data_IF_568183944338
#
_entry.id   IF_568183944338
#
_cell.length_a   1.000
_cell.length_b   1.000
_cell.length_c   1.000
_cell.angle_alpha   90.00
_cell.angle_beta   90.00
_cell.angle_gamma   90.00
#
_symmetry.space_group_name_H-M   'P 1'
#
loop_
_entity.id
_entity.type
_entity.pdbx_description
1 polymer ?
#
# COMPACT_ATOMS: atom_id res chain seq x y z
N UNK A 1 16.38 11.65 23.52
CA UNK A 1 15.93 12.47 22.03
C UNK A 1 15.75 11.54 21.10
N UNK A 2 14.68 10.82 20.68
CA UNK A 2 14.08 10.06 19.14
C UNK A 2 14.36 10.62 18.41
N UNK A 3 15.62 10.50 17.88
CA UNK A 3 15.82 11.26 16.27
C UNK A 3 15.17 11.06 14.81
N UNK A 4 15.19 11.49 13.92
CA UNK A 4 14.41 10.97 12.71
C UNK A 4 14.42 9.62 11.89
N UNK A 5 13.50 8.84 12.13
CA UNK A 5 13.14 7.79 12.03
C UNK A 5 13.60 7.32 10.08
N UNK A 6 14.57 6.62 9.91
CA UNK A 6 14.82 6.35 8.26
C UNK A 6 13.54 5.13 8.06
N UNK A 7 13.73 5.14 6.49
CA UNK A 7 13.01 4.48 6.23
C UNK A 7 13.32 2.79 5.92
N UNK A 8 12.43 1.72 5.81
CA UNK A 8 13.11 0.67 5.77
C UNK A 8 13.36 0.41 4.16
N UNK A 9 14.73 -0.88 4.57
CA UNK A 9 15.13 -0.82 3.00
C UNK A 9 14.02 -1.74 2.45
N UNK A 10 14.82 -1.16 1.13
CA UNK A 10 13.34 -1.86 0.08
C UNK A 10 14.40 -3.30 -0.91
N UNK A 11 14.39 -4.08 -1.43
CA UNK A 11 14.29 -5.15 -2.05
C UNK A 11 15.94 -4.85 -2.73
N UNK A 12 15.97 -3.94 -3.75
CA UNK A 12 17.46 -3.96 -3.94
C UNK A 12 18.45 -2.53 -2.91
N UNK A 13 17.84 -2.22 -1.95
CA UNK A 13 18.72 -1.71 -0.55
C UNK A 13 19.22 -2.61 0.07
N UNK A 14 18.43 -3.65 0.09
CA UNK A 14 18.70 -4.33 1.41
C UNK A 14 19.84 -5.70 0.51
N UNK A 15 19.66 -5.84 -0.99
CA UNK A 15 20.79 -6.58 -1.66
C UNK A 15 22.39 -5.81 -2.24
N UNK A 16 21.91 -4.38 -2.51
CA UNK A 16 23.11 -3.66 -3.23
C UNK A 16 23.91 -3.00 -1.69
N UNK A 17 23.61 -3.43 -0.68
CA UNK A 17 24.06 -2.99 0.72
C UNK A 17 25.62 -3.63 0.68
N UNK A 18 25.42 -5.18 0.18
CA UNK A 18 26.45 -6.30 0.40
C UNK A 18 27.71 -6.35 -0.86
N UNK A 19 26.46 -5.93 -1.81
CA UNK A 19 27.18 -5.77 -3.40
C UNK A 19 27.97 -4.50 -3.44
N UNK A 20 27.77 -3.49 -2.64
CA UNK A 20 28.76 -2.12 -2.98
C UNK A 20 30.11 -2.48 -1.78
N UNK A 21 29.54 -3.10 -0.89
CA UNK A 21 30.87 -3.43 -0.26
C UNK A 21 32.01 -4.13 -1.00
N UNK A 22 31.69 -4.94 -1.65
CA UNK A 22 32.75 -5.55 -1.99
C UNK A 22 33.34 -5.30 -3.35
N UNK A 23 32.32 -4.17 -4.10
CA UNK A 23 32.46 -3.44 -4.94
C UNK A 23 33.93 -2.32 -4.79
N UNK A 24 33.26 -1.93 -3.65
CA UNK A 24 34.34 -0.57 -2.96
C UNK A 24 35.42 -1.36 -2.58
N UNK A 25 35.39 -2.41 -1.80
CA UNK A 25 36.80 -3.11 -1.46
C UNK A 25 37.47 -3.25 -2.78
N UNK A 26 37.18 -3.93 -3.93
CA UNK A 26 38.00 -4.23 -5.06
C UNK A 26 38.24 -2.83 -6.13
N UNK A 27 37.67 -2.22 -5.85
CA UNK A 27 37.83 -1.03 -6.45
C UNK A 27 37.63 0.23 -5.67
N UNK A 28 39.03 0.84 -4.72
CA UNK A 28 38.76 1.76 -3.91
C UNK A 28 38.74 3.59 -4.21
N UNK A 29 39.27 2.98 -5.40
CA UNK A 29 39.38 4.65 -6.43
C UNK A 29 38.26 4.76 -7.13
N UNK A 30 37.32 4.15 -7.34
CA UNK A 30 35.54 4.16 -7.67
C UNK A 30 34.94 4.53 -6.87
N UNK A 31 34.28 5.79 -7.57
CA UNK A 31 33.16 6.51 -6.83
C UNK A 31 31.80 6.04 -6.39
N UNK A 32 30.90 5.87 -5.82
CA UNK A 32 30.15 5.32 -5.58
C UNK A 32 29.16 5.55 -6.40
N UNK A 33 28.77 7.35 -7.17
CA UNK A 33 28.08 7.11 -8.10
C UNK A 33 28.18 6.10 -9.20
N UNK A 34 29.24 5.64 -9.85
CA UNK A 34 29.82 4.45 -10.62
C UNK A 34 29.17 3.28 -10.21
N UNK A 35 29.68 3.03 -8.96
CA UNK A 35 29.12 1.49 -8.64
C UNK A 35 27.83 1.27 -8.44
N UNK A 36 27.25 2.33 -7.62
CA UNK A 36 25.65 2.67 -8.19
C UNK A 36 24.98 2.26 -9.61
N UNK A 37 25.53 2.56 -10.34
CA UNK A 37 24.86 2.43 -12.00
C UNK A 37 25.35 0.97 -12.38
N UNK A 38 26.70 0.44 -11.90
CA UNK A 38 26.90 -0.91 -12.28
C UNK A 38 26.01 -1.77 -11.38
N UNK A 39 25.74 -2.03 -10.18
CA UNK A 39 24.44 -2.38 -9.23
C UNK A 39 23.43 -2.53 -10.13
N UNK A 40 23.05 -1.33 -10.38
CA UNK A 40 21.83 -0.82 -10.82
C UNK A 40 21.31 -1.71 -12.40
N UNK A 41 22.34 -1.89 -13.33
CA UNK A 41 22.86 -2.65 -14.27
C UNK A 41 22.73 -4.29 -13.85
N UNK A 42 23.16 -4.75 -13.19
CA UNK A 42 23.52 -6.20 -12.66
C UNK A 42 22.04 -6.60 -12.05
N UNK A 43 21.43 -5.55 -10.44
CA UNK A 43 19.69 -5.91 -10.53
C UNK A 43 18.95 -5.94 -11.72
N UNK A 44 18.90 -5.55 -12.68
CA UNK A 44 17.88 -5.95 -13.64
C UNK A 44 18.42 -7.12 -14.51
N UNK A 45 19.33 -7.41 -14.49
CA UNK A 45 20.07 -8.69 -15.07
C UNK A 45 20.08 -9.63 -14.07
N UNK A 46 19.21 -9.77 -12.94
CA UNK A 46 19.47 -10.83 -12.09
C UNK A 46 18.18 -12.03 -12.24
N UNK A 47 17.50 -12.78 -12.48
CA UNK A 47 16.38 -13.31 -12.31
C UNK A 47 15.75 -13.22 -10.99
N UNK A 48 14.19 -13.83 -11.23
CA UNK A 48 13.44 -13.28 -10.49
C UNK A 48 13.74 -14.59 -8.51
N UNK A 49 13.89 -15.38 -9.60
CA UNK A 49 14.04 -16.41 -8.03
C UNK A 49 15.88 -15.90 -7.56
N UNK A 50 16.49 -15.56 -8.22
CA UNK A 50 17.60 -14.73 -7.25
C UNK A 50 17.08 -13.85 -6.23
N UNK A 51 15.92 -12.74 -6.92
CA UNK A 51 15.62 -11.35 -6.51
C UNK A 51 14.78 -11.99 -5.15
N UNK A 52 14.32 -13.12 -5.17
CA UNK A 52 12.87 -13.71 -4.49
C UNK A 52 13.55 -12.91 -2.82
N UNK A 53 14.71 -13.93 -2.36
CA UNK A 53 15.06 -13.74 -0.68
C UNK A 53 14.97 -11.93 -0.70
N UNK A 54 15.62 -11.60 -1.18
CA UNK A 54 15.58 -9.99 -1.21
C UNK A 54 14.11 -9.10 -1.12
N UNK A 55 13.86 -9.45 -1.85
CA UNK A 55 12.13 -8.97 -1.67
C UNK A 55 11.41 -9.53 -0.34
N UNK A 56 11.83 -10.81 -0.25
CA UNK A 56 11.32 -11.61 1.61
C UNK A 56 11.96 -10.29 2.38
N UNK A 57 13.31 -10.33 2.62
CA UNK A 57 13.52 -9.70 3.45
C UNK A 57 13.34 -8.32 3.40
N UNK A 58 12.88 -7.63 2.46
CA UNK A 58 12.65 -6.25 2.16
C UNK A 58 11.14 -6.36 2.67
N UNK A 59 10.16 -7.15 2.45
CA UNK A 59 9.12 -7.16 3.39
C UNK A 59 9.02 -7.42 4.66
N UNK A 60 9.86 -8.28 5.29
CA UNK A 60 9.97 -8.91 6.93
C UNK A 60 10.78 -7.11 6.80
N UNK A 61 11.54 -6.54 7.16
CA UNK A 61 11.98 -5.25 7.29
C UNK A 61 10.49 -4.09 7.40
N UNK A 62 10.11 -3.91 6.10
CA UNK A 62 8.95 -3.09 5.91
C UNK A 62 7.68 -3.23 7.16
N UNK A 63 7.52 -5.00 7.79
CA UNK A 63 6.70 -5.32 8.77
C UNK A 63 7.07 -4.88 10.23
N UNK A 64 8.89 -5.05 10.21
CA UNK A 64 9.34 -5.13 11.67
C UNK A 64 9.26 -3.66 11.62
N UNK A 65 9.36 -2.54 10.63
CA UNK A 65 9.45 -0.99 10.99
C UNK A 65 7.87 -0.68 11.17
N UNK A 66 7.04 -1.11 10.94
CA UNK A 66 5.57 -0.49 11.00
C UNK A 66 5.18 -1.09 12.64
N UNK A 67 5.40 -2.05 12.88
CA UNK A 67 5.66 -2.77 14.58
C UNK A 67 6.32 -1.32 15.00
N UNK A 68 7.45 -1.84 15.38
CA UNK A 68 8.25 -0.55 15.56
C UNK A 68 8.10 0.58 16.09
N UNK A 69 7.30 0.94 14.69
CA UNK A 69 7.05 2.93 14.88
C UNK A 69 5.68 2.81 14.15
N UNK A 70 4.46 2.86 14.78
CA UNK A 70 3.20 2.73 14.13
C UNK A 70 2.74 4.24 13.58
N UNK A 71 3.30 4.97 14.42
CA UNK A 71 2.64 6.36 13.81
C UNK A 71 4.14 7.04 13.23
N UNK A 72 4.65 6.35 12.24
CA UNK A 72 5.54 7.07 11.13
C UNK A 72 4.94 7.03 9.66
N UNK A 73 5.29 8.21 9.69
CA UNK A 73 4.48 8.78 8.03
C UNK A 73 6.00 9.09 7.41
N UNK A 74 5.84 8.63 6.05
CA UNK A 74 6.89 9.61 5.09
C UNK A 74 6.70 10.81 4.62
N UNK A 75 7.85 11.88 5.06
CA UNK A 75 7.23 13.13 4.48
C UNK A 75 8.60 13.57 3.78
N UNK A 76 8.43 13.51 2.66
CA UNK A 76 9.50 14.29 1.96
C UNK A 76 9.97 15.67 2.11
N UNK A 77 10.99 15.66 2.60
CA UNK A 77 11.04 17.18 2.94
C UNK A 77 11.93 17.73 1.47
N UNK A 78 10.82 18.71 0.99
CA UNK A 78 11.20 19.32 -0.18
C UNK A 78 12.46 20.67 -0.08
N UNK A 79 13.91 20.16 -0.20
CA UNK A 79 14.94 21.86 -0.09
C UNK A 79 14.17 22.59 -1.08
N UNK A 80 14.05 23.49 -0.73
CA UNK A 80 13.99 25.05 -1.46
C UNK A 80 15.04 24.94 -2.52
N UNK A 81 14.77 25.74 -3.54
CA UNK A 81 15.98 25.61 -4.63
C UNK A 81 15.78 27.19 -4.18
N UNK A 82 17.18 27.88 -3.62
CA UNK A 82 17.53 28.71 -3.73
C UNK A 82 17.94 29.40 -5.27
N UNK A 83 17.86 30.38 -5.82
CA UNK A 83 17.86 30.37 -7.33
C UNK A 83 19.16 30.90 -7.11
N UNK A 84 20.19 30.52 -7.72
CA UNK A 84 21.37 31.12 -7.51
C UNK A 84 21.74 31.89 -8.95
N UNK A 85 21.34 33.19 -8.95
CA UNK A 85 21.93 33.82 -9.92
C UNK A 85 23.40 34.24 -9.60
N UNK A 86 23.93 33.43 -10.58
CA UNK A 86 25.31 33.37 -10.57
C UNK A 86 26.06 33.64 -12.26
N UNK A 87 25.92 33.87 -12.42
CA UNK A 87 25.66 34.54 -14.09
C UNK A 87 27.49 34.24 -14.12
N UNK A 88 27.80 32.37 -15.14
CA UNK A 88 28.26 32.20 -15.49
C UNK A 88 27.72 31.30 -16.83
N UNK A 89 28.33 32.29 -18.25
CA UNK A 89 27.98 31.23 -19.15
C UNK A 89 28.78 29.73 -19.35
N UNK A 90 27.86 29.11 -19.32
CA UNK A 90 28.14 27.46 -18.96
C UNK A 90 27.78 27.17 -20.81
N UNK A 91 28.76 26.71 -21.37
CA UNK A 91 28.78 26.46 -22.74
C UNK A 91 27.34 25.53 -22.76
N UNK A 92 25.86 26.01 -23.39
CA UNK A 92 25.08 25.38 -24.14
C UNK A 92 25.54 23.97 -24.91
N UNK A 93 25.45 23.00 -24.05
CA UNK A 93 25.38 21.52 -24.42
C UNK A 93 24.75 20.95 -22.95
N UNK A 94 23.11 20.53 -23.40
CA UNK A 94 22.93 19.35 -22.62
C UNK A 94 22.36 19.77 -20.97
N UNK A 95 21.19 20.57 -20.87
CA UNK A 95 20.55 20.17 -19.64
C UNK A 95 20.16 18.94 -19.60
N UNK A 96 20.21 18.82 -18.15
CA UNK A 96 20.16 16.49 -17.61
C UNK A 96 18.98 16.08 -18.21
N UNK A 97 18.26 16.88 -18.22
CA UNK A 97 16.42 16.37 -18.68
C UNK A 97 16.61 16.05 -20.09
N UNK A 98 17.71 16.67 -21.18
CA UNK A 98 18.15 16.60 -22.64
C UNK A 98 19.08 15.28 -22.48
N UNK A 99 20.05 14.75 -21.72
CA UNK A 99 21.01 14.20 -21.34
C UNK A 99 19.79 12.83 -21.30
N UNK A 100 19.32 13.25 -19.84
CA UNK A 100 18.17 11.78 -19.61
C UNK A 100 18.02 11.36 -20.80
N UNK A 101 16.95 12.22 -21.96
CA UNK A 101 15.97 12.36 -23.08
C UNK A 101 16.51 11.81 -23.97
N UNK A 102 18.44 11.91 -24.25
CA UNK A 102 18.93 10.66 -25.38
C UNK A 102 19.64 9.55 -25.10
N UNK A 103 19.66 9.72 -23.60
CA UNK A 103 19.81 7.89 -22.97
C UNK A 103 18.93 7.24 -23.44
N UNK A 104 17.50 7.50 -23.44
CA UNK A 104 16.51 6.68 -23.45
C UNK A 104 15.86 6.32 -24.82
N UNK A 105 16.62 6.65 -25.65
CA UNK A 105 16.77 5.80 -27.24
C UNK A 105 17.83 4.91 -27.76
N UNK A 106 18.40 5.35 -26.78
CA UNK A 106 20.04 3.87 -26.97
C UNK A 106 19.65 2.64 -25.52
N UNK A 107 18.46 2.32 -25.12
CA UNK A 107 18.40 1.50 -24.67
C UNK A 107 17.53 0.70 -25.57
N UNK A 108 17.23 -0.40 -25.72
CA UNK A 108 16.32 -1.21 -26.70
C UNK A 108 15.47 -1.95 -25.68
N UNK A 109 15.44 -2.04 -24.35
CA UNK A 109 14.65 -2.40 -23.29
C UNK A 109 13.89 -2.02 -21.99
N UNK A 110 14.36 -0.80 -22.29
CA UNK A 110 12.84 0.31 -21.01
C UNK A 110 11.45 0.32 -22.18
N UNK A 111 11.23 -0.50 -22.95
CA UNK A 111 10.08 -0.16 -24.16
C UNK A 111 8.93 -1.44 -23.54
N UNK A 112 9.25 -2.39 -22.83
CA UNK A 112 8.58 -3.64 -22.66
C UNK A 112 7.63 -3.84 -20.89
N UNK A 113 7.59 -2.27 -21.13
CA UNK A 113 6.16 -1.59 -19.60
C UNK A 113 5.77 -0.32 -20.16
N UNK A 114 5.90 0.60 -21.05
CA UNK A 114 5.34 1.60 -21.76
C UNK A 114 4.78 1.07 -23.05
N UNK A 115 4.73 0.24 -23.84
CA UNK A 115 4.34 0.13 -25.11
C UNK A 115 3.31 -1.14 -25.02
N UNK A 116 3.32 -1.96 -23.83
CA UNK A 116 2.46 -3.01 -23.82
C UNK A 116 1.08 -2.78 -23.65
N UNK A 117 0.92 -1.68 -22.68
CA UNK A 117 -0.33 -0.76 -22.71
C UNK A 117 -0.99 -0.43 -23.61
N UNK A 118 -0.44 0.15 -25.00
CA UNK A 118 -1.01 0.58 -25.80
C UNK A 118 -1.11 -0.45 -26.91
N UNK A 119 -0.63 -1.90 -26.92
CA UNK A 119 -0.69 -2.78 -27.86
C UNK A 119 -1.75 -3.70 -27.47
N UNK A 120 -2.07 -3.51 -25.83
CA UNK A 120 -2.81 -5.07 -25.46
C UNK A 120 -4.37 -4.23 -25.99
N UNK A 121 -4.42 -2.69 -25.85
CA UNK A 121 -6.00 -2.39 -25.95
C UNK A 121 -6.54 -2.93 -27.07
N UNK A 122 -5.68 -3.48 -28.49
CA UNK A 122 -5.97 -3.42 -29.71
C UNK A 122 -6.14 -5.15 -30.10
N UNK A 123 -5.39 -6.22 -29.24
CA UNK A 123 -5.29 -7.08 -29.78
C UNK A 123 -6.47 -7.64 -28.80
N UNK A 124 -7.06 -7.13 -28.52
CA UNK A 124 -8.53 -7.94 -27.88
C UNK A 124 -9.30 -8.55 -28.71
N UNK A 125 -9.40 -8.83 -29.95
CA UNK A 125 -10.37 -9.55 -30.55
C UNK A 125 -9.97 -11.34 -31.55
N UNK A 126 -8.72 -10.91 -31.66
CA UNK A 126 -8.54 -12.75 -32.49
C UNK A 126 -7.31 -13.34 -31.82
N UNK A 127 -7.46 -14.48 -31.73
CA UNK A 127 -6.92 -15.65 -31.92
C UNK A 127 -5.89 -16.24 -31.26
N UNK A 128 -6.00 -17.42 -30.30
CA UNK A 128 -5.10 -18.31 -29.95
C UNK A 128 -4.11 -19.12 -30.59
N UNK A 129 -2.89 -19.30 -30.19
CA UNK A 129 -1.85 -20.36 -29.78
C UNK A 129 -0.47 -19.98 -29.95
N UNK A 130 -0.37 -20.08 -28.38
CA UNK A 130 0.61 -20.93 -27.74
C UNK A 130 2.13 -21.02 -27.05
N UNK A 131 2.55 -20.71 -26.33
CA UNK A 131 3.82 -20.91 -25.57
C UNK A 131 4.28 -19.64 -24.90
N UNK A 132 4.02 -19.26 -23.66
CA UNK A 132 4.58 -19.21 -22.76
C UNK A 132 3.41 -19.19 -21.34
N UNK A 133 3.16 -19.85 -20.54
CA UNK A 133 2.21 -19.88 -19.52
C UNK A 133 1.14 -18.61 -19.36
N UNK A 134 0.30 -18.84 -19.88
CA UNK A 134 -0.99 -18.00 -19.68
C UNK A 134 -1.32 -17.16 -18.27
N UNK A 135 -1.71 -16.34 -17.78
CA UNK A 135 -2.27 -16.00 -16.47
C UNK A 135 -3.71 -16.86 -16.60
N UNK A 136 -4.14 -16.98 -15.98
CA UNK A 136 -5.87 -17.86 -16.02
C UNK A 136 -6.55 -16.46 -15.77
N UNK A 137 -7.19 -16.52 -16.91
CA UNK A 137 -8.37 -15.73 -16.81
C UNK A 137 -9.29 -16.19 -16.01
N UNK A 138 -9.89 -15.52 -15.47
CA UNK A 138 -11.26 -15.58 -14.90
C UNK A 138 -12.39 -15.38 -15.46
N UNK A 139 -13.01 -16.48 -16.42
CA UNK A 139 -14.30 -16.26 -16.69
C UNK A 139 -15.38 -16.48 -15.95
N UNK A 140 -16.46 -15.84 -15.27
CA UNK A 140 -17.48 -15.88 -14.24
C UNK A 140 -17.22 -15.41 -13.19
N UNK A 141 -18.13 -13.84 -12.92
CA UNK A 141 -17.97 -13.16 -11.76
C UNK A 141 -18.58 -13.94 -11.18
N UNK A 142 -17.88 -14.38 -9.62
CA UNK A 142 -18.12 -15.31 -8.83
C UNK A 142 -19.63 -15.19 -8.09
N UNK A 143 -20.45 -15.70 -8.53
CA UNK A 143 -21.72 -15.75 -8.29
C UNK A 143 -22.08 -15.69 -6.67
N UNK A 144 -21.26 -16.47 -6.21
CA UNK A 144 -21.04 -16.95 -4.36
C UNK A 144 -20.81 -15.57 -3.93
N UNK A 145 -19.58 -15.04 -4.61
CA UNK A 145 -18.91 -13.52 -4.23
C UNK A 145 -20.39 -12.34 -3.88
N UNK A 146 -20.60 -12.72 -5.39
CA UNK A 146 -21.76 -11.40 -5.29
C UNK A 146 -22.99 -11.96 -4.22
N UNK A 147 -23.55 -13.11 -4.38
CA UNK A 147 -24.43 -13.42 -3.22
C UNK A 147 -23.90 -13.07 -1.91
N UNK A 148 -22.46 -13.51 -1.59
CA UNK A 148 -22.24 -13.09 -0.25
C UNK A 148 -21.75 -11.60 -0.15
N UNK A 149 -21.90 -11.18 -1.14
CA UNK A 149 -21.53 -9.24 -0.66
C UNK A 149 -23.07 -8.88 -0.77
N UNK A 150 -23.91 -9.64 -1.24
CA UNK A 150 -25.13 -9.18 -0.86
C UNK A 150 -25.91 -9.76 0.06
N UNK A 151 -25.68 -10.71 0.75
CA UNK A 151 -26.25 -11.16 1.82
C UNK A 151 -25.65 -10.19 3.31
N UNK A 152 -23.85 -10.26 2.93
CA UNK A 152 -23.65 -9.03 3.58
C UNK A 152 -24.08 -7.45 3.84
N UNK A 153 -24.55 -7.46 2.94
CA UNK A 153 -25.85 -5.65 2.65
C UNK A 153 -27.12 -6.10 3.45
N UNK A 154 -28.01 -7.44 2.90
CA UNK A 154 -29.07 -7.86 3.45
C UNK A 154 -29.02 -8.05 5.31
N UNK A 155 -27.81 -8.64 5.68
CA UNK A 155 -27.88 -8.43 7.06
C UNK A 155 -27.10 -7.30 8.09
N UNK A 156 -26.71 -6.16 7.30
CA UNK A 156 -26.41 -4.82 7.61
C UNK A 156 -27.67 -4.32 7.44
N UNK A 157 -29.03 -4.18 6.77
CA UNK A 157 -29.89 -3.76 6.47
C UNK A 157 -31.26 -4.18 8.01
N UNK A 158 -30.61 -5.45 8.00
CA UNK A 158 -31.39 -6.28 9.07
C UNK A 158 -30.85 -5.50 10.75
N UNK A 159 -29.61 -5.69 10.96
CA UNK A 159 -29.15 -4.98 12.54
C UNK A 159 -29.44 -3.63 12.45
N UNK A 160 -30.00 -3.16 11.05
CA UNK A 160 -30.04 -1.54 11.44
C UNK A 160 -31.51 -1.79 11.60
N UNK A 161 -32.24 -2.42 11.33
CA UNK A 161 -33.60 -2.33 11.52
C UNK A 161 -34.20 -3.15 12.95
N UNK A 162 -32.71 -3.93 13.46
CA UNK A 162 -33.35 -4.67 14.75
C UNK A 162 -32.59 -3.46 15.77
N UNK A 163 -31.49 -2.61 15.25
CA UNK A 163 -31.40 -1.86 16.25
C UNK A 163 -32.05 -0.54 16.61
N UNK A 164 -33.10 -0.57 15.52
CA UNK A 164 -34.40 0.31 15.26
C UNK A 164 -35.20 -0.07 16.07
N UNK A 165 -35.87 -1.18 15.94
CA UNK A 165 -36.87 -1.80 16.80
C UNK A 165 -36.37 -1.85 18.36
N UNK A 166 -35.24 -2.24 18.77
CA UNK A 166 -34.54 -2.28 20.18
C UNK A 166 -34.73 -0.81 20.66
N UNK A 167 -34.35 0.06 19.89
CA UNK A 167 -34.77 1.56 20.17
C UNK A 167 -36.06 2.15 20.66
N UNK A 168 -36.79 1.15 19.59
CA UNK A 168 -38.32 1.92 20.12
C UNK A 168 -39.14 0.57 21.25
N UNK A 169 -38.25 -0.50 21.54
CA UNK A 169 -38.29 -1.31 22.82
C UNK A 169 -38.11 -0.79 24.01
N UNK A 170 -37.07 0.15 24.18
CA UNK A 170 -36.52 0.76 25.20
C UNK A 170 -37.57 2.18 25.94
N UNK A 171 -37.81 2.68 24.51
CA UNK A 171 -38.99 3.82 24.17
C UNK A 171 -40.26 3.19 25.18
N UNK A 172 -40.70 1.81 25.18
CA UNK A 172 -41.81 1.38 25.59
C UNK A 172 -41.61 0.42 27.02
N UNK A 173 -40.69 1.14 27.78
CA UNK A 173 -40.43 0.23 29.32
C UNK A 173 -41.70 1.92 29.83
N UNK A 174 -42.78 1.52 30.42
CA UNK A 174 -43.22 2.23 31.60
C UNK A 174 -42.69 2.63 32.66
N UNK A 175 -42.62 3.94 32.65
CA UNK A 175 -42.03 4.09 34.68
C UNK A 175 -42.98 3.31 35.26
N UNK A 176 -42.26 2.05 35.62
CA UNK A 176 -43.27 1.62 37.50
C UNK A 176 -42.09 1.26 37.49
N UNK A 177 -40.87 2.03 38.59
CA UNK A 177 -40.52 1.30 40.11
C UNK A 177 -40.35 2.49 41.22
N UNK A 178 -41.50 2.52 41.59
CA UNK A 178 -41.18 2.70 43.70
C UNK A 178 -40.81 4.31 43.58
N UNK A 179 -41.95 5.11 43.77
CA UNK A 179 -41.80 6.09 44.84
C UNK A 179 -41.78 5.77 46.13
N UNK A 180 -40.89 5.81 47.22
CA UNK A 180 -40.98 5.90 48.39
C UNK A 180 -41.89 6.45 49.45
N UNK A 181 -43.08 5.80 49.63
CA UNK A 181 -43.89 6.32 50.65
C UNK A 181 -43.76 5.27 51.88
N UNK A 182 -43.61 5.51 52.77
CA UNK A 182 -43.36 5.27 54.04
C UNK A 182 -44.63 5.69 55.00
N UNK A 183 -45.41 4.71 55.76
CA UNK A 183 -45.90 4.90 56.56
C UNK A 183 -47.40 4.80 56.45
N UNK A 184 -47.58 3.80 57.01
CA UNK A 184 -49.01 3.59 58.45
C UNK A 184 -50.19 3.44 57.55
N UNK A 185 -51.17 2.18 58.22
CA UNK A 185 -52.53 2.75 59.26
C UNK A 185 -53.81 1.96 58.61
N UNK A 186 -53.76 0.73 59.04
CA UNK A 186 -55.23 -0.12 59.19
C UNK A 186 -56.19 -0.15 58.23
N UNK A 187 -56.81 -1.56 58.66
CA UNK A 187 -58.20 -1.91 58.01
C UNK A 187 -59.08 -1.57 56.77
N UNK A 188 -60.14 -2.84 57.14
CA UNK A 188 -60.72 -3.92 57.37
C UNK A 188 -61.25 -4.35 56.58
N UNK A 189 -61.84 -5.30 56.06
CA UNK A 189 -62.40 -6.70 55.31
C UNK A 189 -63.81 -6.20 55.21
N UNK A 190 -64.30 -6.56 54.13
CA UNK A 190 -66.19 -5.74 53.61
C UNK A 190 -66.95 -6.94 54.24
N UNK A 191 -68.09 -6.98 54.50
CA UNK A 191 -69.37 -7.21 54.90
C UNK A 191 -70.22 -6.72 54.24
N UNK A 192 -71.33 -7.09 53.84
CA UNK A 192 -72.74 -6.47 53.16
C UNK A 192 -73.53 -6.26 54.92
N UNK A 193 -74.29 -5.61 54.69
CA UNK A 193 -76.26 -5.80 55.03
C UNK A 193 -76.98 -4.33 54.99
#
# INVERSE_FOLDING_TARGET
>A
MEGHVKRPMNAFMVWSCGERQKLAQQNPTMQNTEISKLLGCRWKSLTEDEKRPFFQEAQRLKTLHREKYPNYKYQPRRRAKVPQRSGALQPAVTSTKLYNLLQWDRNPHTITYRQDWARAAHLSSKNQQSFYCQPVDIPTGNPLQQRLLQDQRQLKQQLQHEFQHQRQQELVSPQQELFPHSSSQTRGWWVFS
#
